data_IF_241353420915
#
_entry.id   IF_241353420915
#
_cell.length_a   1.000
_cell.length_b   1.000
_cell.length_c   1.000
_cell.angle_alpha   90.00
_cell.angle_beta   90.00
_cell.angle_gamma   90.00
#
_symmetry.space_group_name_H-M   'P 1'
#
loop_
_entity.id
_entity.type
_entity.pdbx_description
1 polymer ?
#
# COMPACT_ATOMS: atom_id res chain seq x y z
N UNK A 1 18.33 16.26 10.14
CA UNK A 1 18.08 15.05 11.01
C UNK A 1 17.03 14.67 11.49
N UNK A 2 16.09 13.24 11.66
CA UNK A 2 15.29 13.44 12.28
C UNK A 2 14.94 13.61 13.82
N UNK A 3 14.10 14.58 14.31
CA UNK A 3 13.87 13.95 15.87
C UNK A 3 13.29 12.90 16.43
N UNK A 4 13.82 12.26 17.12
CA UNK A 4 13.27 10.87 17.72
C UNK A 4 11.98 11.19 18.75
N UNK A 5 11.92 12.58 19.22
CA UNK A 5 11.42 12.78 20.50
C UNK A 5 10.24 12.81 20.18
N UNK A 6 9.57 13.23 19.17
CA UNK A 6 8.44 13.90 18.74
C UNK A 6 8.10 13.62 16.90
N UNK A 7 7.41 12.66 16.48
CA UNK A 7 7.21 12.05 15.30
C UNK A 7 6.26 12.62 14.56
N UNK A 8 5.96 13.72 15.15
CA UNK A 8 4.45 14.42 14.55
C UNK A 8 5.01 15.85 14.35
N UNK A 9 6.20 16.42 15.21
CA UNK A 9 6.03 17.67 14.97
C UNK A 9 6.68 17.95 13.01
N UNK A 10 5.39 18.48 12.38
CA UNK A 10 5.23 18.63 10.89
C UNK A 10 6.11 19.06 10.18
N UNK A 11 6.85 18.50 8.64
CA UNK A 11 7.27 19.21 7.94
C UNK A 11 6.53 20.87 7.69
N UNK A 12 6.90 21.79 8.08
CA UNK A 12 6.11 23.00 7.53
C UNK A 12 7.49 23.52 6.33
N UNK A 13 7.30 23.53 4.95
CA UNK A 13 7.97 24.09 4.05
C UNK A 13 6.72 24.63 3.00
N UNK A 14 6.08 25.26 2.92
CA UNK A 14 5.66 26.27 1.92
C UNK A 14 5.72 26.24 0.36
N UNK A 15 4.38 25.99 0.30
CA UNK A 15 4.28 25.91 -1.28
C UNK A 15 2.69 26.80 -1.06
N UNK A 16 2.72 27.78 -1.54
CA UNK A 16 1.32 28.53 -1.54
C UNK A 16 1.45 28.49 -3.23
N UNK A 17 0.16 28.23 -3.36
CA UNK A 17 -0.52 28.91 -5.06
C UNK A 17 -0.29 27.99 -5.99
N UNK A 18 -1.28 27.53 -6.69
CA UNK A 18 -1.81 27.18 -7.93
C UNK A 18 -2.98 26.41 -7.78
N UNK A 19 -4.11 27.22 -7.78
CA UNK A 19 -5.25 26.77 -8.19
C UNK A 19 -5.92 26.97 -9.82
N UNK A 20 -6.92 25.97 -10.33
CA UNK A 20 -7.20 25.66 -11.62
C UNK A 20 -6.10 25.53 -12.56
N UNK A 21 -6.89 23.65 -12.84
CA UNK A 21 -7.26 23.81 -14.50
C UNK A 21 -7.55 22.38 -14.51
N UNK A 22 -8.41 22.17 -15.39
CA UNK A 22 -9.35 20.83 -16.10
C UNK A 22 -9.34 21.42 -17.08
N UNK A 23 -8.79 20.60 -18.21
CA UNK A 23 -9.37 20.17 -19.88
C UNK A 23 -9.74 19.16 -19.72
N UNK A 24 -10.92 18.91 -20.89
CA UNK A 24 -11.35 19.51 -21.70
C UNK A 24 -11.95 18.42 -22.64
N UNK A 25 -13.32 18.72 -23.11
CA UNK A 25 -14.25 17.71 -23.62
C UNK A 25 -13.31 17.25 -24.73
N UNK A 26 -14.24 15.21 -24.71
CA UNK A 26 -13.77 14.84 -26.12
C UNK A 26 -15.02 14.46 -26.58
N UNK A 27 -15.22 14.98 -27.88
CA UNK A 27 -16.76 15.04 -28.76
C UNK A 27 -17.35 13.45 -29.14
N UNK A 28 -18.69 13.51 -29.64
CA UNK A 28 -18.87 12.10 -30.04
C UNK A 28 -18.85 12.70 -31.82
N UNK A 29 -18.46 10.95 -32.32
CA UNK A 29 -19.17 10.81 -33.31
C UNK A 29 -19.60 9.38 -33.71
N UNK A 30 -20.92 9.74 -33.77
CA UNK A 30 -22.17 8.44 -34.29
C UNK A 30 -21.82 8.06 -35.59
N UNK A 31 -22.60 6.63 -35.98
CA UNK A 31 -23.85 6.78 -36.26
C UNK A 31 -24.78 5.70 -35.75
N UNK A 32 -26.00 6.43 -37.00
CA UNK A 32 -26.77 6.31 -37.00
C UNK A 32 -27.06 4.90 -37.41
N UNK A 33 -28.02 3.78 -36.69
CA UNK A 33 -29.02 2.61 -37.07
C UNK A 33 -30.47 2.92 -36.20
N UNK A 34 -31.37 3.48 -36.53
CA UNK A 34 -32.75 3.00 -36.11
C UNK A 34 -33.15 1.84 -36.06
N UNK A 35 -33.43 0.43 -34.88
CA UNK A 35 -34.64 0.05 -35.12
C UNK A 35 -35.60 0.16 -33.71
N UNK A 36 -36.49 0.90 -33.38
CA UNK A 36 -37.37 0.63 -32.87
C UNK A 36 -38.50 -0.51 -33.05
N UNK A 37 -37.99 -1.49 -31.97
CA UNK A 37 -39.18 -2.31 -31.54
C UNK A 37 -38.98 -3.03 -30.56
N UNK A 38 -39.96 -2.18 -29.32
CA UNK A 38 -40.82 -2.67 -27.95
C UNK A 38 -40.11 -4.04 -27.58
N UNK A 39 -39.26 -3.71 -26.34
CA UNK A 39 -38.69 -5.39 -25.50
C UNK A 39 -39.19 -4.30 -24.03
N UNK A 40 -40.78 -4.92 -23.59
CA UNK A 40 -41.28 -4.92 -22.28
C UNK A 40 -39.71 -4.66 -20.85
N UNK A 41 -40.02 -3.57 -20.35
CA UNK A 41 -39.52 -3.64 -18.74
C UNK A 41 -39.50 -4.70 -18.13
N UNK A 42 -38.41 -4.81 -18.36
CA UNK A 42 -38.14 -6.83 -17.31
C UNK A 42 -36.81 -5.70 -16.46
N UNK A 43 -37.45 -5.74 -15.33
CA UNK A 43 -36.82 -5.24 -14.01
C UNK A 43 -35.82 -6.40 -13.60
N UNK A 44 -34.53 -5.52 -14.00
CA UNK A 44 -33.18 -6.63 -13.79
C UNK A 44 -33.90 -7.08 -12.73
N UNK A 45 -33.54 -8.24 -11.91
CA UNK A 45 -33.16 -8.47 -10.52
C UNK A 45 -32.21 -7.52 -9.42
N UNK A 46 -32.96 -6.76 -8.81
CA UNK A 46 -32.33 -5.28 -8.04
C UNK A 46 -31.24 -6.38 -7.21
N UNK A 47 -30.44 -7.07 -7.58
CA UNK A 47 -29.70 -7.59 -5.90
C UNK A 47 -29.32 -6.63 -4.93
N UNK A 48 -30.20 -6.91 -4.11
CA UNK A 48 -29.77 -6.36 -2.93
C UNK A 48 -29.27 -6.46 -2.15
N UNK A 49 -27.63 -5.76 -2.94
CA UNK A 49 -26.43 -5.97 -1.45
C UNK A 49 -27.19 -5.52 -0.54
N UNK A 50 -26.64 -5.55 0.46
CA UNK A 50 -27.25 -5.36 1.60
C UNK A 50 -25.97 -4.09 1.85
N UNK A 51 -26.57 -3.02 1.26
CA UNK A 51 -25.43 -1.90 1.37
C UNK A 51 -25.20 -1.71 2.68
N UNK A 52 -24.07 -2.14 3.23
CA UNK A 52 -23.62 -2.03 4.26
C UNK A 52 -23.24 -0.32 4.54
N UNK A 53 -23.57 0.03 5.78
CA UNK A 53 -23.60 1.43 6.20
C UNK A 53 -22.33 1.91 5.75
N UNK A 54 -21.66 2.98 5.85
CA UNK A 54 -20.66 3.93 5.27
C UNK A 54 -20.05 4.26 6.34
N UNK A 55 -18.62 3.95 6.97
CA UNK A 55 -18.45 4.17 8.22
C UNK A 55 -17.55 5.36 8.00
N UNK A 56 -17.89 6.07 9.71
CA UNK A 56 -17.60 7.25 10.01
C UNK A 56 -16.26 7.22 10.20
N UNK A 57 -15.41 8.11 9.69
CA UNK A 57 -13.57 8.51 10.20
C UNK A 57 -13.62 8.57 11.51
N UNK A 58 -14.35 9.33 12.40
CA UNK A 58 -14.23 9.57 14.10
C UNK A 58 -14.40 7.96 14.50
N UNK A 59 -15.55 7.51 14.23
CA UNK A 59 -15.72 5.89 14.75
C UNK A 59 -14.53 5.31 14.77
N UNK A 60 -13.72 5.16 13.98
CA UNK A 60 -12.56 3.86 13.71
C UNK A 60 -11.74 4.35 14.90
N UNK A 61 -11.44 2.98 15.26
CA UNK A 61 -9.81 3.35 16.51
C UNK A 61 -8.78 2.12 15.97
N UNK A 62 -8.01 2.04 16.77
CA UNK A 62 -7.06 0.66 16.22
C UNK A 62 -6.70 -0.07 17.03
N UNK A 63 -7.56 0.11 18.50
CA UNK A 63 -7.38 -0.95 19.26
C UNK A 63 -9.31 -0.61 19.87
N UNK A 64 -9.61 -2.60 19.86
CA UNK A 64 -11.32 -2.43 20.49
C UNK A 64 -12.17 -1.11 19.75
N UNK A 65 -11.88 -1.20 18.12
CA UNK A 65 -13.07 -0.08 17.38
C UNK A 65 -14.32 -1.24 16.96
N UNK A 66 -15.29 -0.69 16.83
CA UNK A 66 -16.47 -1.52 16.74
C UNK A 66 -17.31 -1.19 15.57
N UNK A 67 -16.87 0.15 14.61
CA UNK A 67 -16.82 0.01 13.24
C UNK A 67 -16.21 -1.08 11.80
N UNK A 68 -16.98 -0.87 10.93
CA UNK A 68 -16.57 -1.76 10.12
C UNK A 68 -14.94 -1.69 9.59
N UNK A 69 -14.44 -3.60 9.41
CA UNK A 69 -12.84 -3.12 9.44
C UNK A 69 -12.80 -3.30 7.70
N UNK A 70 -13.78 -3.73 7.07
CA UNK A 70 -13.42 -4.32 5.16
C UNK A 70 -13.95 -2.92 4.43
N UNK A 71 -14.21 -1.78 5.02
CA UNK A 71 -14.30 -0.35 4.57
C UNK A 71 -12.76 0.02 5.06
N UNK A 72 -11.89 0.51 3.71
CA UNK A 72 -10.85 1.10 3.89
C UNK A 72 -11.41 2.19 3.94
N UNK A 73 -12.08 3.07 3.17
CA UNK A 73 -12.70 4.82 3.82
C UNK A 73 -13.31 5.08 4.44
N UNK A 74 -13.45 6.21 5.24
CA UNK A 74 -12.58 6.97 5.01
C UNK A 74 -11.30 6.86 5.85
N UNK A 75 -10.19 7.34 5.43
CA UNK A 75 -8.66 7.38 6.31
C UNK A 75 -8.82 8.11 8.03
N UNK A 76 -8.69 7.63 9.29
CA UNK A 76 -8.40 8.59 9.90
C UNK A 76 -7.07 8.55 10.61
N UNK A 77 -6.48 7.69 10.12
CA UNK A 77 -4.93 7.71 10.28
C UNK A 77 -3.76 7.89 9.53
N UNK A 78 -3.90 9.20 8.76
CA UNK A 78 -2.91 9.68 8.00
C UNK A 78 -1.72 8.92 7.97
N UNK A 79 -0.74 9.27 9.04
CA UNK A 79 0.45 8.40 9.51
C UNK A 79 0.16 7.04 8.68
N UNK A 80 -0.54 5.93 9.10
CA UNK A 80 -0.58 4.57 9.01
C UNK A 80 -0.60 4.62 7.48
N UNK A 81 -1.12 5.55 6.58
CA UNK A 81 -1.21 5.56 5.21
C UNK A 81 0.29 5.73 4.29
N UNK A 82 0.93 6.99 5.35
CA UNK A 82 2.15 7.16 4.71
C UNK A 82 3.34 6.15 5.06
N UNK A 83 3.60 5.42 5.84
CA UNK A 83 3.87 4.13 6.95
C UNK A 83 4.02 3.29 5.59
N UNK A 84 2.55 2.78 5.01
CA UNK A 84 1.90 2.01 4.26
C UNK A 84 2.98 2.25 2.58
N UNK A 85 2.74 3.54 2.11
CA UNK A 85 3.05 4.21 1.16
C UNK A 85 4.89 4.20 0.74
N UNK A 86 5.35 4.44 2.13
CA UNK A 86 6.49 4.51 2.57
C UNK A 86 7.59 2.79 2.29
N UNK A 87 6.88 2.34 2.80
CA UNK A 87 7.00 0.53 2.78
C UNK A 87 7.34 0.07 1.24
N UNK A 88 5.57 0.28 0.40
CA UNK A 88 5.96 -0.14 -0.76
C UNK A 88 6.87 0.63 -2.18
N UNK A 89 7.01 1.65 -1.62
CA UNK A 89 8.44 2.22 -1.96
C UNK A 89 10.05 1.69 -2.26
N UNK A 90 10.03 1.31 -0.93
CA UNK A 90 11.00 0.49 -0.77
C UNK A 90 11.20 -0.97 -1.04
N UNK A 91 10.02 -1.50 -1.56
CA UNK A 91 10.26 -2.97 -2.40
C UNK A 91 11.68 -3.62 -3.04
N UNK A 92 11.56 -4.24 -2.57
CA UNK A 92 12.92 -5.35 -3.12
C UNK A 92 12.56 -6.58 -3.26
N UNK A 93 13.67 -7.69 -4.20
CA UNK A 93 13.02 -8.95 -3.81
C UNK A 93 14.55 -9.69 -3.67
N UNK A 94 14.87 -10.94 -3.11
CA UNK A 94 15.88 -11.17 -2.51
C UNK A 94 17.16 -11.93 -4.34
N UNK A 95 16.32 -12.00 -5.05
CA UNK A 95 16.74 -12.40 -5.91
C UNK A 95 17.74 -11.43 -6.96
N UNK A 96 17.15 -9.81 -6.65
CA UNK A 96 17.82 -8.44 -7.14
C UNK A 96 19.30 -8.56 -6.84
N UNK A 97 19.76 -9.15 -5.87
CA UNK A 97 21.31 -9.31 -5.32
C UNK A 97 21.94 -10.32 -5.66
N UNK A 98 22.82 -9.93 -6.15
CA UNK A 98 24.02 -11.40 -6.77
C UNK A 98 24.47 -11.91 -5.63
N UNK A 99 24.79 -12.86 -5.36
CA UNK A 99 26.07 -13.66 -4.41
C UNK A 99 26.82 -14.15 -4.77
N UNK A 100 27.18 -14.24 -6.12
CA UNK A 100 28.48 -15.18 -6.74
C UNK A 100 29.89 -14.59 -6.02
N UNK A 101 29.65 -13.30 -5.83
CA UNK A 101 31.53 -12.94 -5.40
C UNK A 101 31.18 -13.76 -3.50
N UNK A 102 30.44 -13.96 -2.76
CA UNK A 102 29.98 -14.03 -1.24
C UNK A 102 30.15 -15.06 -1.42
N UNK A 103 29.34 -16.23 -2.07
CA UNK A 103 29.82 -17.74 -2.40
C UNK A 103 30.76 -17.94 -1.99
N UNK A 104 32.04 -17.68 -3.47
CA UNK A 104 33.11 -17.54 -3.48
C UNK A 104 34.21 -17.23 -2.59
N UNK A 105 33.61 -16.12 -1.85
CA UNK A 105 34.70 -15.62 -0.43
C UNK A 105 34.24 -16.83 0.87
N UNK A 106 33.38 -16.54 0.98
CA UNK A 106 32.88 -17.71 1.82
C UNK A 106 33.51 -19.59 1.73
N UNK A 107 33.66 -19.98 0.68
CA UNK A 107 34.21 -21.28 0.24
C UNK A 107 36.02 -20.76 0.66
N UNK A 108 36.40 -19.72 0.04
CA UNK A 108 37.86 -19.99 0.03
C UNK A 108 38.74 -18.85 0.49
N UNK A 109 37.69 -17.43 1.05
CA UNK A 109 38.93 -16.78 2.14
C UNK A 109 38.03 -16.53 3.49
N UNK A 110 37.15 -16.87 3.99
CA UNK A 110 36.80 -17.01 5.36
C UNK A 110 37.54 -18.03 6.27
N UNK A 111 38.15 -17.90 7.33
CA UNK A 111 38.41 -18.65 8.05
C UNK A 111 37.13 -19.40 9.12
N UNK A 112 38.10 -19.68 9.49
CA UNK A 112 36.97 -20.84 10.67
C UNK A 112 35.89 -20.50 11.39
N UNK A 113 36.78 -19.49 12.23
CA UNK A 113 36.09 -18.02 12.95
C UNK A 113 35.06 -17.59 12.62
N UNK A 114 35.38 -16.88 11.39
CA UNK A 114 34.74 -16.04 10.90
C UNK A 114 33.31 -16.78 10.09
N UNK A 115 33.50 -18.02 9.89
CA UNK A 115 32.73 -18.63 9.07
C UNK A 115 31.33 -19.21 10.51
N UNK A 116 32.41 -19.36 11.61
CA UNK A 116 31.49 -19.20 12.79
C UNK A 116 30.25 -18.38 13.26
N UNK A 117 30.85 -17.51 12.97
CA UNK A 117 29.98 -16.33 13.69
C UNK A 117 29.09 -15.91 12.63
N UNK A 118 29.47 -15.90 10.82
CA UNK A 118 28.18 -15.66 9.80
C UNK A 118 27.48 -17.18 10.35
N UNK A 119 27.69 -18.42 10.01
CA UNK A 119 26.87 -19.60 10.24
C UNK A 119 25.62 -19.00 11.86
N UNK A 120 26.21 -18.76 12.80
CA UNK A 120 25.40 -18.62 13.73
C UNK A 120 24.65 -17.58 13.84
N UNK A 121 24.97 -15.98 13.21
CA UNK A 121 24.15 -14.87 13.06
C UNK A 121 23.04 -15.22 12.18
N UNK A 122 23.73 -15.95 10.87
CA UNK A 122 22.05 -16.52 9.73
C UNK A 122 21.20 -17.26 10.66
N UNK A 123 21.88 -18.37 11.60
CA UNK A 123 20.82 -18.86 11.89
C UNK A 123 19.98 -18.32 13.01
N UNK A 124 20.45 -17.29 13.79
CA UNK A 124 19.83 -16.78 14.51
C UNK A 124 18.45 -15.64 13.60
N UNK A 125 19.31 -15.10 12.64
CA UNK A 125 18.25 -14.03 11.80
C UNK A 125 17.18 -15.15 10.72
N UNK A 126 17.22 -16.13 10.46
CA UNK A 126 16.00 -17.09 10.15
C UNK A 126 15.19 -17.67 10.48
N UNK A 127 15.58 -17.47 12.27
CA UNK A 127 14.67 -18.18 13.07
C UNK A 127 14.21 -16.73 13.90
N UNK A 128 14.86 -15.59 14.06
CA UNK A 128 14.15 -14.58 14.73
C UNK A 128 12.86 -13.58 14.04
N UNK A 129 12.88 -14.00 12.43
CA UNK A 129 11.67 -12.75 11.68
C UNK A 129 10.13 -13.64 12.06
N UNK A 130 10.41 -14.95 12.59
CA UNK A 130 9.08 -15.98 12.78
C UNK A 130 8.50 -15.88 13.84
N UNK A 131 9.67 -15.24 14.90
CA UNK A 131 9.19 -15.64 16.41
C UNK A 131 8.93 -13.88 17.12
#
# INVERSE_FOLDING_TARGET
MLNWDDPTATFSNTLAADNNKIPGNVEQTEPTLNVEKQLKETQAPQIILDAKKPVRADDKRVINGKTDINQLAPFKYPWAWEFWLNANRNHWTPLDINMSKDVHDYQHRLTLEEKHVYENVLSYLTTSDIM
#
